data_IF_066160653206
#
_entry.id   IF_066160653206
#
_cell.length_a   1.000
_cell.length_b   1.000
_cell.length_c   1.000
_cell.angle_alpha   90.00
_cell.angle_beta   90.00
_cell.angle_gamma   90.00
#
_symmetry.space_group_name_H-M   'P 1'
#
loop_
_entity.id
_entity.type
_entity.pdbx_description
1 polymer ?
#
# COMPACT_ATOMS: atom_id res chain seq x y z
N UNK A 1 47.17 -27.18 15.33
CA UNK A 1 45.58 -27.69 15.05
C UNK A 1 44.56 -26.13 14.72
N UNK A 2 45.51 -24.69 14.25
CA UNK A 2 44.93 -23.53 14.94
C UNK A 2 44.17 -23.17 13.31
N UNK A 3 45.06 -23.08 12.51
CA UNK A 3 45.00 -23.03 10.88
C UNK A 3 43.87 -23.75 10.56
N UNK A 4 43.32 -25.07 10.46
CA UNK A 4 42.18 -25.64 9.94
C UNK A 4 41.21 -24.58 10.79
N UNK A 5 41.00 -24.59 11.87
CA UNK A 5 40.00 -23.79 12.71
C UNK A 5 39.46 -22.68 12.42
N UNK A 6 40.81 -22.02 12.15
CA UNK A 6 40.64 -20.14 11.29
C UNK A 6 40.10 -19.92 10.06
N UNK A 7 40.64 -21.21 9.15
CA UNK A 7 39.56 -21.26 7.86
C UNK A 7 38.67 -21.40 7.77
N UNK A 8 37.95 -22.48 8.38
CA UNK A 8 36.50 -22.68 9.02
C UNK A 8 35.96 -21.57 9.52
N UNK A 9 36.22 -21.13 10.28
CA UNK A 9 35.52 -20.24 10.94
C UNK A 9 35.46 -18.66 9.20
N UNK A 10 36.73 -18.47 8.65
CA UNK A 10 36.31 -17.60 7.83
C UNK A 10 35.43 -17.60 6.52
N UNK A 11 35.52 -18.99 6.42
CA UNK A 11 34.74 -19.75 5.20
C UNK A 11 33.09 -19.65 5.83
N UNK A 12 32.68 -19.99 7.19
CA UNK A 12 31.59 -19.92 7.35
C UNK A 12 31.07 -18.15 7.62
N UNK A 13 31.97 -17.55 8.21
CA UNK A 13 31.35 -16.23 8.42
C UNK A 13 31.17 -15.47 6.57
N UNK A 14 32.46 -16.10 5.79
CA UNK A 14 31.63 -15.71 4.62
C UNK A 14 30.40 -15.97 3.76
N UNK A 15 29.91 -17.38 4.42
CA UNK A 15 28.53 -17.82 3.79
C UNK A 15 27.57 -17.49 4.61
N UNK A 16 27.89 -17.18 5.69
CA UNK A 16 26.77 -16.25 6.53
C UNK A 16 26.62 -14.82 6.11
N UNK A 17 27.58 -14.19 5.88
CA UNK A 17 27.59 -12.86 4.91
C UNK A 17 26.59 -13.09 3.54
N UNK A 18 27.56 -13.70 2.76
CA UNK A 18 26.30 -14.24 1.36
C UNK A 18 24.65 -14.50 1.63
N UNK A 19 25.06 -15.44 2.49
CA UNK A 19 22.91 -15.48 2.85
C UNK A 19 22.57 -14.40 3.48
N UNK A 20 22.76 -13.78 3.97
CA UNK A 20 22.49 -12.19 4.51
C UNK A 20 21.96 -11.53 3.35
N UNK A 21 23.15 -11.16 2.84
CA UNK A 21 23.00 -10.08 1.52
C UNK A 21 22.03 -11.14 0.43
N UNK A 22 21.83 -11.79 0.15
CA UNK A 22 20.67 -13.08 -0.77
C UNK A 22 19.46 -12.41 0.22
N UNK A 23 19.75 -12.95 1.56
CA UNK A 23 18.37 -12.95 2.18
C UNK A 23 17.20 -11.16 2.23
N UNK A 24 18.47 -10.55 1.92
CA UNK A 24 18.07 -8.90 1.64
C UNK A 24 17.59 -9.02 0.51
N UNK A 25 18.12 -9.20 -0.15
CA UNK A 25 17.92 -8.64 -1.68
C UNK A 25 16.45 -9.75 -2.12
N UNK A 26 16.23 -10.56 -1.76
CA UNK A 26 14.93 -10.96 -1.72
C UNK A 26 13.45 -9.95 -1.59
N UNK A 27 13.90 -9.49 -0.33
CA UNK A 27 12.60 -8.13 -0.29
C UNK A 27 12.88 -7.17 -0.85
N UNK A 28 14.43 -6.54 -1.47
CA UNK A 28 14.54 -5.84 -2.21
C UNK A 28 13.38 -4.87 -3.47
N UNK A 29 13.54 -6.52 -4.28
CA UNK A 29 11.99 -5.83 -5.14
C UNK A 29 10.84 -5.74 -4.71
N UNK A 30 10.66 -5.75 -3.69
CA UNK A 30 9.06 -5.58 -3.25
C UNK A 30 9.10 -3.83 -3.04
N UNK A 31 7.91 -3.71 -3.94
CA UNK A 31 6.86 -2.27 -3.86
C UNK A 31 5.30 -2.09 -3.70
N UNK A 32 4.99 -1.46 -3.21
CA UNK A 32 4.00 -0.95 -3.16
C UNK A 32 2.87 0.11 -4.05
N UNK A 33 1.87 -0.18 -4.41
CA UNK A 33 0.96 0.75 -5.27
C UNK A 33 -0.48 1.14 -5.06
N UNK A 34 -1.01 1.82 -4.80
CA UNK A 34 -2.49 1.77 -5.07
C UNK A 34 -2.80 2.25 -6.85
N UNK A 35 -3.76 1.27 -6.87
CA UNK A 35 -4.25 1.19 -8.36
C UNK A 35 -5.64 1.79 -8.36
N UNK A 36 -6.00 3.02 -8.67
CA UNK A 36 -6.92 3.74 -9.09
C UNK A 36 -8.44 2.97 -9.49
N UNK A 37 -8.04 1.61 -10.45
CA UNK A 37 -9.30 0.58 -11.02
C UNK A 37 -8.81 -0.53 -10.62
N UNK A 38 -9.91 -0.93 -10.32
CA UNK A 38 -11.00 -0.54 -10.11
C UNK A 38 -11.39 0.28 -8.51
N UNK A 39 -11.19 1.59 -8.83
CA UNK A 39 -11.80 2.19 -7.11
C UNK A 39 -12.93 2.22 -7.47
N UNK A 40 -13.84 1.94 -6.53
CA UNK A 40 -15.48 2.48 -6.07
C UNK A 40 -15.67 3.34 -4.86
N UNK A 41 -16.24 4.27 -4.92
CA UNK A 41 -16.75 5.38 -3.57
C UNK A 41 -18.55 5.31 -3.81
N UNK A 42 -18.83 4.85 -3.00
CA UNK A 42 -20.50 4.82 -3.00
C UNK A 42 -20.84 6.59 -2.23
N UNK A 43 -21.60 7.03 -3.14
CA UNK A 43 -21.55 8.82 -2.88
C UNK A 43 -20.72 9.43 -3.45
N UNK A 44 -19.48 9.13 -3.80
CA UNK A 44 -18.73 9.90 -4.44
C UNK A 44 -17.66 9.53 -5.60
N UNK A 45 -17.26 11.15 -6.07
CA UNK A 45 -16.65 10.76 -7.49
C UNK A 45 -14.80 10.16 -7.44
N UNK A 46 -14.45 9.62 -7.92
CA UNK A 46 -13.22 9.14 -8.42
C UNK A 46 -12.47 9.43 -9.65
N UNK A 47 -11.50 10.16 -9.53
CA UNK A 47 -11.00 10.70 -10.59
C UNK A 47 -9.27 10.63 -10.46
N UNK A 48 -8.17 10.69 -11.64
CA UNK A 48 -6.94 10.71 -11.52
C UNK A 48 -6.01 11.21 -11.40
N UNK A 49 -5.21 11.48 -11.20
CA UNK A 49 -4.31 12.52 -10.99
C UNK A 49 -2.71 11.69 -11.24
N UNK A 50 -2.08 11.93 -12.61
CA UNK A 50 -2.24 12.71 -14.11
C UNK A 50 -3.70 12.06 -14.31
N UNK A 51 -4.48 12.52 -15.22
CA UNK A 51 -5.31 12.03 -15.85
C UNK A 51 -4.85 10.42 -16.63
N UNK A 52 -5.81 9.55 -16.74
CA UNK A 52 -4.88 8.30 -17.45
C UNK A 52 -5.47 9.06 -19.00
N UNK A 53 -4.47 8.11 -19.86
CA UNK A 53 -4.74 8.74 -21.02
C UNK A 53 -5.67 8.32 -21.92
N UNK A 54 -6.48 8.73 -22.84
CA UNK A 54 -7.62 7.97 -23.29
C UNK A 54 -7.72 6.43 -23.94
N UNK A 55 -6.58 6.49 -24.06
CA UNK A 55 -6.68 4.82 -25.20
C UNK A 55 -6.11 3.60 -24.43
N UNK A 56 -6.33 4.15 -22.88
CA UNK A 56 -6.11 2.82 -21.99
C UNK A 56 -6.95 1.97 -21.12
N UNK A 57 -8.43 1.35 -22.31
CA UNK A 57 -8.77 0.67 -22.03
C UNK A 57 -9.59 0.17 -23.67
N UNK A 58 -9.28 -1.19 -23.90
CA UNK A 58 -9.74 -2.25 -22.88
C UNK A 58 -9.10 -3.65 -23.46
N UNK A 59 -8.63 -4.63 -22.80
CA UNK A 59 -8.72 -6.37 -22.74
C UNK A 59 -10.03 -6.81 -23.09
N UNK A 60 -10.32 -7.58 -23.75
CA UNK A 60 -11.35 -8.38 -24.10
C UNK A 60 -12.15 -8.86 -22.72
N UNK A 61 -11.81 -8.82 -21.59
CA UNK A 61 -12.57 -9.22 -20.11
C UNK A 61 -12.56 -7.34 -19.53
N UNK A 62 -12.37 -6.56 -20.07
CA UNK A 62 -12.46 -5.20 -19.72
C UNK A 62 -11.69 -4.84 -18.23
N UNK A 63 -10.57 -5.38 -18.29
CA UNK A 63 -8.89 -5.00 -17.68
C UNK A 63 -8.29 -4.26 -18.86
N UNK A 64 -7.50 -3.14 -17.98
CA UNK A 64 -6.24 -2.42 -18.84
C UNK A 64 -5.06 -3.34 -18.62
N UNK A 65 -4.65 -3.88 -19.94
CA UNK A 65 -3.43 -4.35 -19.43
C UNK A 65 -1.72 -3.89 -19.38
N UNK A 66 -2.24 -2.33 -19.21
CA UNK A 66 -0.93 -1.35 -18.78
C UNK A 66 -0.71 -2.01 -17.33
N UNK A 67 0.76 -2.10 -16.82
CA UNK A 67 1.64 -2.29 -15.83
C UNK A 67 1.41 -0.68 -14.91
N UNK A 68 0.95 0.32 -15.47
CA UNK A 68 0.86 1.54 -15.13
C UNK A 68 -0.10 1.27 -14.13
N UNK A 69 0.08 1.72 -13.17
CA UNK A 69 -0.74 1.87 -11.39
C UNK A 69 -0.88 3.93 -11.80
N UNK A 70 -2.59 3.77 -11.49
CA UNK A 70 -2.76 5.36 -11.68
C UNK A 70 -2.99 5.63 -9.99
N UNK A 71 -2.42 6.75 -9.31
CA UNK A 71 -2.77 7.36 -8.10
C UNK A 71 -4.20 7.96 -7.79
N UNK A 72 -5.10 7.40 -7.03
CA UNK A 72 -6.77 7.75 -7.08
C UNK A 72 -6.55 9.36 -6.64
N UNK A 73 -7.70 10.35 -7.20
CA UNK A 73 -7.97 11.19 -6.58
C UNK A 73 -9.98 10.89 -6.37
N UNK A 74 -9.87 11.02 -4.83
CA UNK A 74 -11.06 10.80 -4.38
C UNK A 74 -11.90 12.13 -3.52
N UNK A 75 -13.21 12.31 -4.28
CA UNK A 75 -13.81 13.61 -3.72
C UNK A 75 -14.26 12.77 -2.54
N UNK A 76 -14.25 13.69 -1.38
CA UNK A 76 -14.68 13.22 -0.11
C UNK A 76 -15.87 13.62 0.53
N UNK A 77 -17.01 12.90 0.21
CA UNK A 77 -18.64 13.51 0.75
C UNK A 77 -19.09 12.57 2.32
N UNK A 78 -19.63 13.06 2.79
CA UNK A 78 -20.50 12.76 4.25
C UNK A 78 -20.93 11.60 3.83
N UNK A 79 -20.69 10.47 4.92
CA UNK A 79 -21.27 8.98 4.95
C UNK A 79 -20.89 8.09 3.65
N UNK A 80 -19.96 8.50 2.99
CA UNK A 80 -19.10 7.79 1.68
C UNK A 80 -18.68 6.52 2.25
N UNK A 81 -18.05 5.26 1.64
CA UNK A 81 -17.10 4.60 1.97
C UNK A 81 -16.98 4.05 0.41
N UNK A 82 -15.49 3.89 0.31
CA UNK A 82 -14.47 3.59 -0.71
C UNK A 82 -14.09 2.01 -0.56
N UNK A 83 -13.99 1.36 -1.67
CA UNK A 83 -12.67 0.85 -1.50
C UNK A 83 -11.97 1.25 -2.95
N UNK A 84 -10.37 0.87 -1.98
CA UNK A 84 -9.14 1.05 -3.03
C UNK A 84 -8.67 -0.36 -3.39
N UNK A 85 -7.86 -0.70 -4.38
CA UNK A 85 -7.04 -1.27 -4.43
C UNK A 85 -5.41 -1.04 -4.23
N UNK A 86 -4.99 -1.92 -3.49
CA UNK A 86 -3.74 -1.72 -3.20
C UNK A 86 -2.80 -2.89 -3.66
N UNK A 87 -1.81 -2.95 -4.33
CA UNK A 87 -1.18 -4.21 -4.74
C UNK A 87 0.48 -3.97 -4.02
N UNK A 88 0.73 -5.25 -3.68
CA UNK A 88 2.29 -5.56 -3.44
C UNK A 88 2.90 -6.67 -4.31
N UNK A 89 3.48 -5.93 -4.94
CA UNK A 89 4.16 -6.35 -6.11
C UNK A 89 5.83 -6.91 -5.42
N UNK A 90 5.83 -8.13 -6.07
CA UNK A 90 7.24 -9.02 -5.61
C UNK A 90 7.55 -8.70 -7.01
N UNK A 91 9.01 -8.07 -7.03
CA UNK A 91 9.70 -8.01 -8.49
C UNK A 91 10.84 -8.72 -8.34
N UNK A 92 10.97 -9.77 -7.11
CA UNK A 92 12.17 -10.05 -6.50
C UNK A 92 12.45 -11.51 -6.85
N UNK A 93 13.09 -12.70 -6.52
CA UNK A 93 13.28 -14.10 -6.68
C UNK A 93 12.88 -15.26 -5.70
N UNK A 94 12.61 -14.50 -4.71
CA UNK A 94 12.04 -15.38 -3.89
C UNK A 94 10.73 -15.13 -3.40
N UNK A 95 9.85 -16.25 -2.70
CA UNK A 95 8.46 -15.74 -2.04
C UNK A 95 8.55 -14.90 -0.93
N UNK A 96 7.89 -14.08 -0.66
CA UNK A 96 7.69 -12.81 0.33
C UNK A 96 6.15 -12.79 0.90
N UNK A 97 6.07 -13.61 2.42
CA UNK A 97 5.24 -13.25 3.19
C UNK A 97 4.66 -11.46 3.46
N UNK A 98 3.52 -11.48 3.24
CA UNK A 98 2.67 -9.79 3.71
C UNK A 98 2.48 -10.12 5.40
N UNK A 99 2.96 -9.27 6.37
CA UNK A 99 2.45 -9.58 7.68
C UNK A 99 1.43 -8.41 8.23
N UNK A 100 1.18 -6.98 7.54
CA UNK A 100 0.83 -5.97 7.84
C UNK A 100 0.63 -5.24 6.82
N UNK A 101 -0.31 -4.25 6.81
CA UNK A 101 -0.60 -2.92 6.12
C UNK A 101 -1.00 -2.16 6.77
N UNK A 102 -0.21 -1.16 6.22
CA UNK A 102 -0.19 0.38 7.18
C UNK A 102 -1.29 0.98 6.32
N UNK A 103 -2.48 1.53 6.34
CA UNK A 103 -3.34 2.57 5.47
C UNK A 103 -3.07 3.89 6.31
N UNK A 104 -2.75 5.17 5.85
CA UNK A 104 -2.33 6.17 6.33
C UNK A 104 -3.99 6.70 6.74
N UNK A 105 -3.87 7.18 8.19
CA UNK A 105 -5.31 8.03 8.41
C UNK A 105 -4.38 9.11 8.34
N UNK A 106 -5.71 10.43 8.32
CA UNK A 106 -5.84 11.69 8.28
C UNK A 106 -5.24 12.28 9.69
N UNK A 107 -4.32 11.98 10.02
CA UNK A 107 -3.71 12.69 11.37
C UNK A 107 -4.57 13.12 12.45
N UNK A 108 -4.46 13.21 13.79
CA UNK A 108 -5.21 13.31 14.59
C UNK A 108 -5.20 15.60 14.98
N UNK A 109 -3.99 15.77 14.49
CA UNK A 109 -3.95 17.04 13.95
C UNK A 109 -4.38 17.66 12.93
N UNK A 110 -5.13 17.04 12.27
CA UNK A 110 -5.79 17.53 10.83
C UNK A 110 -6.88 17.09 10.70
N UNK A 111 -7.96 16.34 11.25
CA UNK A 111 -9.40 16.83 10.62
C UNK A 111 -9.79 15.40 9.35
N UNK A 112 -9.53 14.11 10.36
CA UNK A 112 -9.84 12.65 9.78
C UNK A 112 -11.46 12.20 9.25
N UNK A 113 -11.49 13.09 8.31
CA UNK A 113 -12.52 12.61 7.54
C UNK A 113 -13.01 11.13 7.04
N UNK A 114 -11.52 10.80 6.52
CA UNK A 114 -11.49 9.11 5.98
C UNK A 114 -10.84 8.26 6.93
N UNK A 115 -11.49 7.15 7.17
CA UNK A 115 -10.73 5.77 8.36
C UNK A 115 -10.61 4.71 7.60
N UNK A 116 -9.53 4.28 7.35
CA UNK A 116 -9.40 2.77 7.15
C UNK A 116 -9.91 2.49 7.97
N UNK A 117 -11.13 1.25 7.74
CA UNK A 117 -11.55 0.46 8.49
C UNK A 117 -11.25 -0.83 8.12
N UNK A 118 -10.85 -1.51 7.10
CA UNK A 118 -10.61 -3.08 7.03
C UNK A 118 -9.76 -3.31 5.90
N UNK A 119 -8.54 -4.11 5.30
CA UNK A 119 -7.74 -4.57 3.99
C UNK A 119 -8.85 -6.04 4.25
N UNK A 120 -8.73 -6.26 2.88
CA UNK A 120 -9.09 -7.84 2.34
C UNK A 120 -8.01 -8.01 1.54
N UNK A 121 -7.95 -9.68 1.14
CA UNK A 121 -8.44 -10.66 1.72
C UNK A 121 -7.09 -10.44 3.54
N UNK A 122 -8.24 -10.74 4.76
CA UNK A 122 -7.15 -11.37 5.48
C UNK A 122 -6.35 -10.40 6.49
N UNK A 123 -6.85 -9.13 6.36
CA UNK A 123 -6.57 -8.22 6.97
C UNK A 123 -7.82 -7.06 7.96
N UNK A 124 -8.36 -8.71 8.47
CA UNK A 124 -9.47 -8.26 9.08
C UNK A 124 -9.00 -7.53 10.59
N UNK A 125 -7.90 -8.05 10.66
CA UNK A 125 -7.54 -7.89 12.47
C UNK A 125 -6.77 -6.64 12.07
N UNK A 126 -7.50 -5.49 12.98
CA UNK A 126 -7.19 -4.44 12.73
C UNK A 126 -5.85 -4.30 14.26
N UNK A 127 -4.63 -3.90 14.52
CA UNK A 127 -3.40 -3.37 15.30
C UNK A 127 -3.82 -2.15 15.72
N UNK A 128 -2.67 -1.81 16.78
CA UNK A 128 -2.69 -0.87 17.61
C UNK A 128 -2.44 0.15 16.43
N UNK A 129 -3.38 1.59 15.99
CA UNK A 129 -3.01 2.17 15.10
C UNK A 129 -1.87 3.39 15.87
N UNK A 130 -0.40 3.75 14.87
CA UNK A 130 0.00 4.48 14.95
C UNK A 130 -0.14 5.80 14.92
N UNK A 131 0.51 6.75 15.14
CA UNK A 131 0.44 8.21 14.67
C UNK A 131 0.34 9.05 13.47
N UNK A 132 0.90 7.93 12.26
CA UNK A 132 0.55 7.96 11.31
C UNK A 132 -0.86 7.18 10.15
N UNK A 133 -1.14 6.51 11.24
CA UNK A 133 -2.47 5.51 10.39
C UNK A 133 -2.73 4.44 11.11
N UNK A 134 -3.76 3.36 10.22
CA UNK A 134 -4.56 2.42 11.06
C UNK A 134 -3.70 1.47 10.55
N UNK A 135 -3.49 0.27 10.93
CA UNK A 135 -2.43 -0.79 10.93
C UNK A 135 -3.30 -2.41 11.02
N UNK A 136 -3.37 -2.28 10.02
CA UNK A 136 -4.11 -3.81 9.53
C UNK A 136 -3.00 -5.60 9.58
N UNK A 137 -2.76 -6.41 10.45
CA UNK A 137 -2.60 -7.76 10.25
C UNK A 137 -3.05 -8.16 9.31
N UNK A 138 -1.75 -9.05 8.34
CA UNK A 138 -2.70 -10.03 7.19
C UNK A 138 -2.10 -11.22 7.14
N UNK A 139 -2.49 -11.90 7.13
CA UNK A 139 -2.88 -13.63 7.50
C UNK A 139 -2.32 -14.52 6.86
N UNK A 140 -1.33 -14.86 6.68
CA UNK A 140 -1.23 -16.03 5.24
C UNK A 140 -1.36 -15.58 3.81
N UNK A 141 -0.89 -14.68 3.86
CA UNK A 141 -0.54 -14.31 2.11
C UNK A 141 0.60 -14.24 1.87
N UNK A 142 1.24 -15.10 1.02
CA UNK A 142 2.32 -15.24 0.23
C UNK A 142 2.48 -14.62 -0.99
N UNK A 143 3.53 -13.55 -1.09
CA UNK A 143 3.32 -13.49 -2.83
C UNK A 143 4.25 -13.80 -3.59
N UNK A 144 3.91 -14.64 -4.65
CA UNK A 144 5.29 -15.38 -5.46
C UNK A 144 5.99 -14.41 -5.83
N UNK A 145 7.33 -15.13 -6.02
CA UNK A 145 8.28 -14.30 -7.30
C UNK A 145 7.73 -13.66 -8.52
N UNK A 146 7.61 -12.91 -8.85
CA UNK A 146 7.64 -11.99 -10.42
C UNK A 146 5.79 -12.16 -10.05
N UNK A 147 5.13 -12.13 -9.04
CA UNK A 147 3.66 -11.69 -9.04
C UNK A 147 3.28 -10.34 -8.19
N UNK A 148 1.98 -10.66 -8.00
CA UNK A 148 1.20 -9.37 -7.16
C UNK A 148 0.11 -9.91 -6.70
N UNK A 149 0.15 -9.52 -5.09
CA UNK A 149 -1.18 -9.44 -4.32
C UNK A 149 -1.79 -8.13 -3.96
N UNK A 150 -3.15 -8.48 -4.68
CA UNK A 150 -4.23 -7.07 -4.35
C UNK A 150 -4.60 -7.46 -3.08
N UNK A 151 -5.21 -6.19 -2.94
CA UNK A 151 -6.08 -5.95 -1.24
C UNK A 151 -7.02 -5.27 -1.81
N UNK A 152 -8.09 -5.18 -1.61
CA UNK A 152 -8.94 -4.02 -1.76
C UNK A 152 -9.01 -3.52 -0.11
N UNK A 153 -8.17 -2.00 -0.13
CA UNK A 153 -8.85 -0.89 0.98
C UNK A 153 -10.10 -0.65 1.67
N UNK A 154 -11.04 -0.30 2.67
CA UNK A 154 -11.88 -0.10 2.67
C UNK A 154 -12.24 1.05 3.46
N UNK A 155 -12.52 2.38 2.98
CA UNK A 155 -12.39 3.44 3.81
C UNK A 155 -13.53 3.69 3.50
N UNK A 156 -14.18 4.94 5.16
CA UNK A 156 -15.24 5.38 5.50
C UNK A 156 -15.13 7.16 5.66
N UNK A 157 -16.44 7.36 5.58
CA UNK A 157 -16.05 8.66 5.98
C UNK A 157 -17.26 9.02 7.10
N UNK A 158 -17.33 8.99 8.14
CA UNK A 158 -18.75 9.59 9.20
C UNK A 158 -19.12 10.80 8.60
N UNK A 159 -20.50 10.89 8.37
CA UNK A 159 -20.64 12.05 8.36
C UNK A 159 -21.24 13.32 10.00
N UNK A 160 -20.30 12.67 10.63
CA UNK A 160 -20.63 13.52 12.29
C UNK A 160 -18.92 14.22 11.90
N UNK A 161 -18.69 13.89 11.11
CA UNK A 161 -17.06 14.27 11.01
C UNK A 161 -16.77 15.48 9.98
N UNK A 162 -18.17 15.65 9.02
CA UNK A 162 -17.59 16.39 7.48
C UNK A 162 -17.80 18.11 8.30
N UNK A 163 -18.21 18.62 8.99
CA UNK A 163 -17.63 19.43 9.67
C UNK A 163 -16.38 20.26 10.17
N UNK A 164 -15.65 19.18 10.07
CA UNK A 164 -13.94 18.92 10.41
C UNK A 164 -13.27 19.40 9.05
N UNK A 165 -13.69 19.20 7.97
CA UNK A 165 -12.92 19.77 6.58
C UNK A 165 -13.81 20.96 6.01
N UNK A 166 -12.99 21.69 5.97
CA UNK A 166 -13.17 23.32 5.19
C UNK A 166 -13.52 22.49 3.16
N UNK A 167 -14.28 22.76 2.64
CA UNK A 167 -14.88 23.03 1.31
C UNK A 167 -13.49 23.08 0.38
N UNK A 168 -13.39 22.23 -0.65
CA UNK A 168 -11.99 22.82 -1.40
C UNK A 168 -10.45 22.79 -0.96
N UNK A 169 -10.74 21.87 0.09
CA UNK A 169 -9.00 22.00 1.02
C UNK A 169 -8.88 20.20 0.41
N UNK A 170 -7.77 20.06 -0.11
CA UNK A 170 -7.05 19.13 -0.56
C UNK A 170 -5.57 18.98 0.43
N UNK A 171 -5.74 16.94 0.26
CA UNK A 171 -4.60 16.35 1.04
C UNK A 171 -3.72 15.17 0.79
N UNK A 172 -2.74 14.93 -0.01
CA UNK A 172 -2.07 13.57 0.07
C UNK A 172 -1.32 13.20 1.65
N UNK A 173 -2.10 12.08 2.30
CA UNK A 173 -1.53 12.25 3.32
C UNK A 173 -0.20 11.09 3.10
N UNK A 174 0.57 10.56 4.23
CA UNK A 174 1.95 9.53 3.78
C UNK A 174 1.32 8.45 2.73
N UNK A 175 2.39 7.76 2.43
CA UNK A 175 2.30 7.14 1.51
C UNK A 175 2.00 5.58 2.14
N UNK A 176 0.98 4.36 2.14
CA UNK A 176 0.71 3.29 2.56
C UNK A 176 2.06 2.50 2.70
N UNK A 177 2.32 1.85 3.30
CA UNK A 177 3.29 0.88 3.89
C UNK A 177 2.72 -0.50 3.84
N UNK A 178 3.63 -1.74 3.96
CA UNK A 178 3.54 -2.85 4.31
C UNK A 178 4.81 -3.78 4.83
N UNK A 179 4.50 -4.01 5.78
CA UNK A 179 5.72 -4.92 6.65
C UNK A 179 5.06 -6.64 5.90
N UNK A 180 6.61 -6.45 5.48
CA UNK A 180 7.35 -8.07 4.31
C UNK A 180 8.41 -8.59 5.37
N UNK A 181 8.70 -10.04 4.87
CA UNK A 181 9.04 -10.85 5.11
C UNK A 181 9.92 -12.21 3.92
N UNK A 182 11.06 -12.13 3.94
CA UNK A 182 11.49 -13.79 3.18
C UNK A 182 12.56 -14.22 3.79
N UNK A 183 12.93 -15.40 3.66
CA UNK A 183 14.11 -15.86 4.41
C UNK A 183 14.73 -15.41 5.63
N UNK A 184 13.43 -14.69 6.58
CA UNK A 184 14.04 -14.50 8.42
C UNK A 184 14.55 -12.94 7.84
N UNK A 185 14.26 -12.50 7.03
CA UNK A 185 14.46 -10.78 6.95
C UNK A 185 13.06 -10.35 6.81
N UNK A 186 12.72 -9.64 7.30
CA UNK A 186 11.84 -8.17 7.98
C UNK A 186 11.72 -7.06 7.06
N UNK A 187 11.28 -6.52 6.41
CA UNK A 187 11.11 -4.99 5.71
C UNK A 187 9.98 -4.15 5.91
N UNK A 188 10.31 -3.22 6.19
CA UNK A 188 8.84 -2.46 5.66
C UNK A 188 9.04 -1.63 4.17
N UNK A 189 8.13 -1.71 3.56
CA UNK A 189 8.19 -0.89 1.99
C UNK A 189 7.19 0.11 2.41
N UNK A 190 7.44 1.26 2.00
CA UNK A 190 6.39 2.30 1.54
C UNK A 190 5.98 2.23 0.40
N UNK A 191 5.02 2.62 -0.34
CA UNK A 191 4.64 2.77 -2.18
C UNK A 191 5.21 4.51 -1.92
N UNK A 192 5.98 5.17 -3.29
CA UNK A 192 6.65 5.96 -4.16
C UNK A 192 5.53 6.97 -3.49
N UNK A 193 6.09 8.23 -2.96
CA UNK A 193 5.67 9.78 -2.45
C UNK A 193 4.45 10.19 -3.46
N UNK A 194 4.72 10.06 -4.93
CA UNK A 194 3.94 10.49 -6.12
C UNK A 194 2.84 9.77 -6.53
N UNK A 195 2.68 8.27 -5.66
CA UNK A 195 1.72 7.06 -5.92
C UNK A 195 1.13 7.07 -4.60
N UNK A 196 0.79 7.99 -3.84
CA UNK A 196 -0.25 8.15 -2.89
C UNK A 196 -1.34 8.86 -3.15
N UNK A 197 -2.84 8.30 -2.36
CA UNK A 197 -4.14 9.17 -2.76
C UNK A 197 -4.12 10.55 -2.34
N UNK A 198 -4.73 10.75 -3.32
CA UNK A 198 -5.15 12.49 -2.96
C UNK A 198 -6.57 12.44 -2.56
N UNK A 199 -7.23 13.25 -1.44
CA UNK A 199 -8.35 13.05 -0.68
C UNK A 199 -8.47 14.68 -0.96
N UNK A 200 -9.89 15.37 -1.62
CA UNK A 200 -10.33 16.86 -1.77
C UNK A 200 -11.56 16.62 -1.15
N UNK A 201 -12.18 17.34 -0.55
CA UNK A 201 -13.49 17.53 -0.25
C UNK A 201 -14.61 19.22 -1.03
N UNK A 202 -15.21 18.50 -1.99
CA UNK A 202 -15.96 18.90 -2.94
C UNK A 202 -14.99 19.06 -4.61
N UNK A 203 -15.68 19.66 -5.13
CA UNK A 203 -14.91 19.92 -6.65
C UNK A 203 -13.64 20.41 -6.24
N UNK A 204 -12.27 19.69 -7.44
CA UNK A 204 -10.94 19.91 -7.03
C UNK A 204 -11.26 21.79 -7.85
N UNK A 205 -12.19 22.08 -8.59
CA UNK A 205 -12.42 23.41 -9.29
C UNK A 205 -12.83 24.59 -8.44
N UNK A 206 -12.44 24.38 -7.23
CA UNK A 206 -12.66 25.75 -6.55
C UNK A 206 -11.42 27.19 -6.46
N UNK A 207 -12.60 27.94 -7.67
CA UNK A 207 -12.02 29.52 -7.88
C UNK A 207 -12.94 29.93 -7.39
#
# INVERSE_FOLDING_TARGET
MWITAGIALVAAAVVVAGWQVAARSAVDGVRIVYDARPTACDGANVSLDPPSPSDSFTGENGFAWDEDFYSPVIEVVPGMTCVLRLHVVNDGWSDVEVHSILVPGMDESSNSLVRPTFVNPNGQTRLADIEDGAVFAIEGMPVPAGTRQSFAVILEMNEEDADAFSPCTGSMPRSPEATVSALGVERTVPSPVDAGIWYYAGSRDCD
#
